data_IF_203606842100
#
_entry.id   IF_203606842100
#
_cell.length_a   1.000
_cell.length_b   1.000
_cell.length_c   1.000
_cell.angle_alpha   90.00
_cell.angle_beta   90.00
_cell.angle_gamma   90.00
#
_symmetry.space_group_name_H-M   'P 1'
#
loop_
_entity.id
_entity.type
_entity.pdbx_description
1 polymer ?
#
# COMPACT_ATOMS: atom_id res chain seq x y z
N UNK A 1 0.02 -27.38 -35.42
CA UNK A 1 -1.18 -26.76 -35.01
C UNK A 1 -1.26 -25.77 -33.91
N UNK A 2 -1.51 -24.72 -34.37
CA UNK A 2 -1.12 -23.22 -33.99
C UNK A 2 -1.96 -23.11 -32.76
N UNK A 3 -1.51 -22.78 -31.63
CA UNK A 3 -1.95 -22.30 -30.41
C UNK A 3 -2.64 -20.74 -30.82
N UNK A 4 -3.95 -20.71 -30.58
CA UNK A 4 -4.46 -19.20 -31.08
C UNK A 4 -4.13 -18.78 -29.47
N UNK A 5 -3.43 -17.78 -29.16
CA UNK A 5 -3.88 -16.45 -27.50
C UNK A 5 -4.84 -15.87 -27.72
N UNK A 6 -5.17 -15.97 -26.51
CA UNK A 6 -6.08 -15.41 -25.85
C UNK A 6 -6.67 -13.62 -26.23
N UNK A 7 -5.73 -13.31 -27.38
CA UNK A 7 -6.04 -11.98 -28.29
C UNK A 7 -6.76 -11.83 -29.21
N UNK A 8 -7.21 -13.22 -30.10
CA UNK A 8 -7.97 -13.22 -31.15
C UNK A 8 -9.28 -12.81 -30.99
N UNK A 9 -9.93 -12.84 -29.55
CA UNK A 9 -11.68 -12.56 -29.56
C UNK A 9 -12.00 -11.36 -29.73
N UNK A 10 -11.08 -10.53 -29.74
CA UNK A 10 -11.67 -8.60 -29.26
C UNK A 10 -11.52 -7.90 -30.11
N UNK A 11 -11.40 -8.58 -32.02
CA UNK A 11 -11.50 -7.80 -32.77
C UNK A 11 -12.51 -7.48 -33.95
N UNK A 12 -14.02 -8.97 -33.69
CA UNK A 12 -14.72 -8.59 -34.46
C UNK A 12 -16.39 -8.25 -33.86
N UNK A 13 -16.29 -6.84 -33.52
CA UNK A 13 -17.29 -5.75 -33.28
C UNK A 13 -17.01 -4.36 -33.28
N UNK A 14 -17.11 -3.57 -34.57
CA UNK A 14 -17.19 -2.68 -34.75
C UNK A 14 -17.56 -1.73 -35.84
N UNK A 15 -18.09 -2.21 -37.01
CA UNK A 15 -18.89 -1.36 -37.55
C UNK A 15 -19.92 -0.47 -37.40
N UNK A 16 -20.09 0.85 -37.46
CA UNK A 16 -21.04 1.85 -37.83
C UNK A 16 -21.05 3.10 -37.79
N UNK A 17 -21.23 3.79 -38.48
CA UNK A 17 -21.97 5.19 -39.09
C UNK A 17 -21.16 6.44 -38.29
N UNK A 18 -20.46 7.71 -39.38
CA UNK A 18 -20.53 8.57 -38.98
C UNK A 18 -21.77 9.41 -39.54
N UNK A 19 -21.87 10.31 -38.64
CA UNK A 19 -22.83 11.69 -38.98
C UNK A 19 -21.92 12.56 -38.28
N UNK A 20 -22.06 13.51 -39.42
CA UNK A 20 -21.42 15.02 -39.28
C UNK A 20 -22.68 16.17 -38.77
N UNK A 21 -22.58 16.44 -37.88
CA UNK A 21 -23.17 18.15 -37.26
C UNK A 21 -22.31 19.18 -37.11
N UNK A 22 -22.63 20.11 -37.76
CA UNK A 22 -22.50 21.50 -38.06
C UNK A 22 -22.21 21.93 -36.65
N UNK A 23 -20.96 22.45 -36.86
CA UNK A 23 -20.78 23.86 -35.45
C UNK A 23 -20.87 24.79 -36.05
N UNK A 24 -22.13 26.16 -35.30
CA UNK A 24 -22.32 27.29 -34.99
C UNK A 24 -21.27 27.56 -34.01
N UNK A 25 -20.70 28.62 -34.20
CA UNK A 25 -19.51 29.41 -33.27
C UNK A 25 -20.29 30.48 -33.18
N UNK A 26 -20.72 30.53 -31.24
CA UNK A 26 -21.19 31.72 -30.71
C UNK A 26 -20.19 32.50 -29.67
N UNK A 27 -19.27 33.83 -30.32
CA UNK A 27 -18.67 34.41 -29.46
C UNK A 27 -19.73 34.74 -28.53
N UNK A 28 -18.85 34.28 -26.95
CA UNK A 28 -19.24 35.23 -25.55
C UNK A 28 -18.26 35.91 -25.28
N UNK A 29 -18.36 37.29 -25.42
CA UNK A 29 -17.64 38.29 -24.77
C UNK A 29 -17.43 38.39 -23.15
N UNK A 30 -16.48 38.12 -23.29
CA UNK A 30 -15.55 37.96 -21.34
C UNK A 30 -16.21 38.96 -20.69
N UNK A 31 -16.45 38.82 -19.60
CA UNK A 31 -16.03 39.52 -18.04
C UNK A 31 -14.69 38.72 -17.29
N UNK A 32 -14.00 39.95 -17.27
CA UNK A 32 -12.62 39.93 -16.47
C UNK A 32 -12.55 40.19 -14.97
N UNK A 33 -13.14 38.82 -14.57
CA UNK A 33 -12.72 38.64 -12.99
C UNK A 33 -11.68 38.16 -12.36
N UNK A 34 -11.05 39.30 -11.93
CA UNK A 34 -9.56 38.40 -10.94
C UNK A 34 -9.48 37.91 -10.19
N UNK A 35 -9.20 36.35 -10.56
CA UNK A 35 -8.62 35.28 -9.83
C UNK A 35 -8.03 35.75 -9.16
N UNK A 36 -7.87 35.86 -7.72
CA UNK A 36 -6.99 35.67 -6.66
C UNK A 36 -6.21 34.17 -6.65
N UNK A 37 -5.33 34.02 -7.56
CA UNK A 37 -4.59 33.14 -7.08
C UNK A 37 -4.01 32.84 -5.87
N UNK A 38 -4.27 32.03 -4.59
CA UNK A 38 -3.37 31.87 -3.60
C UNK A 38 -1.80 31.71 -3.97
N UNK A 39 -0.85 32.29 -4.09
CA UNK A 39 0.52 32.29 -3.77
C UNK A 39 0.95 31.59 -2.77
N UNK A 40 0.97 30.27 -2.37
CA UNK A 40 1.72 29.36 -1.37
C UNK A 40 3.09 30.14 -1.37
N UNK A 41 3.50 30.80 -0.19
CA UNK A 41 4.72 31.01 0.10
C UNK A 41 5.09 29.42 0.86
N UNK A 42 5.96 28.52 -0.22
CA UNK A 42 6.69 27.28 0.27
C UNK A 42 7.79 27.61 1.50
N UNK A 43 7.82 27.88 2.76
CA UNK A 43 8.11 28.23 3.69
C UNK A 43 9.37 26.46 3.58
N UNK A 44 10.33 26.84 2.78
CA UNK A 44 11.35 25.82 2.76
C UNK A 44 11.99 26.16 4.04
N UNK A 45 11.65 25.14 4.78
CA UNK A 45 12.55 24.63 5.76
C UNK A 45 13.62 24.11 5.60
N UNK A 46 14.63 24.47 5.19
CA UNK A 46 15.58 23.97 4.91
C UNK A 46 16.40 22.62 6.23
N UNK A 47 15.57 21.86 5.74
CA UNK A 47 16.60 20.51 6.42
C UNK A 47 18.08 20.25 5.56
N UNK A 48 18.78 20.20 6.48
CA UNK A 48 20.40 19.53 6.11
C UNK A 48 20.41 18.47 5.55
N UNK A 49 21.50 18.39 4.73
CA UNK A 49 21.24 17.04 4.19
C UNK A 49 21.53 15.45 4.18
N UNK A 50 20.60 15.06 4.03
CA UNK A 50 19.70 13.93 4.52
C UNK A 50 20.93 12.91 4.55
N UNK A 51 21.57 12.21 5.81
CA UNK A 51 22.20 11.14 6.12
C UNK A 51 20.65 9.99 5.62
N UNK A 52 21.42 9.09 4.22
CA UNK A 52 21.05 8.26 3.81
C UNK A 52 20.82 6.78 5.25
N UNK A 53 19.90 6.85 5.86
CA UNK A 53 19.88 5.99 6.92
C UNK A 53 19.73 4.76 5.41
N UNK A 54 20.61 3.44 6.07
CA UNK A 54 20.76 2.40 5.58
C UNK A 54 19.35 1.72 4.93
N UNK A 55 18.55 2.03 4.40
CA UNK A 55 17.25 0.95 3.96
C UNK A 55 17.75 0.20 2.97
N UNK A 56 18.50 -0.04 2.61
CA UNK A 56 19.26 -0.75 1.70
C UNK A 56 19.24 -2.61 2.09
N UNK A 57 18.11 -2.51 3.15
CA UNK A 57 18.18 -4.10 3.30
C UNK A 57 16.29 -3.92 4.00
N UNK A 58 15.85 -3.83 3.31
CA UNK A 58 14.44 -4.78 3.36
C UNK A 58 14.44 -6.19 4.11
N UNK A 59 13.67 -6.34 4.25
CA UNK A 59 12.78 -7.39 5.35
C UNK A 59 11.92 -7.59 5.57
N UNK A 60 10.95 -8.09 4.94
CA UNK A 60 9.78 -8.78 4.82
C UNK A 60 8.87 -9.33 6.28
N UNK A 61 9.79 -9.40 7.19
CA UNK A 61 9.47 -10.18 8.21
C UNK A 61 9.19 -8.79 9.41
N UNK A 62 10.70 -8.10 9.26
CA UNK A 62 10.55 -6.83 10.06
C UNK A 62 9.19 -6.04 9.59
N UNK A 63 9.35 -5.49 8.44
CA UNK A 63 7.88 -4.76 8.02
C UNK A 63 6.82 -5.52 8.25
N UNK A 64 6.76 -6.82 8.40
CA UNK A 64 5.41 -7.19 8.71
C UNK A 64 5.00 -6.51 10.29
N UNK A 65 5.58 -6.60 11.01
CA UNK A 65 5.09 -6.25 12.41
C UNK A 65 5.58 -4.16 12.43
N UNK A 66 6.16 -3.99 11.40
CA UNK A 66 6.72 -2.25 11.62
C UNK A 66 5.74 -1.29 11.61
N UNK A 67 5.65 -0.27 11.71
CA UNK A 67 4.53 0.79 11.77
C UNK A 67 5.67 2.19 12.06
N UNK A 68 4.94 3.04 11.50
CA UNK A 68 6.00 4.78 11.72
C UNK A 68 6.86 4.67 11.77
N UNK A 69 7.87 4.08 11.26
CA UNK A 69 9.30 3.48 10.72
C UNK A 69 10.12 2.86 12.73
N UNK A 70 8.83 1.60 13.30
CA UNK A 70 9.50 1.38 14.40
C UNK A 70 10.64 0.26 14.02
N UNK A 71 10.71 -0.24 13.14
CA UNK A 71 12.22 -0.81 13.05
C UNK A 71 13.42 -0.24 12.63
N UNK A 72 13.14 1.19 13.02
CA UNK A 72 14.48 1.70 12.59
C UNK A 72 14.68 1.91 14.28
N UNK A 73 16.43 2.21 14.45
CA UNK A 73 16.83 2.86 15.74
C UNK A 73 15.95 4.06 16.23
N UNK A 74 15.91 4.78 17.60
CA UNK A 74 15.06 5.84 17.76
C UNK A 74 15.95 7.10 17.46
N UNK A 75 17.38 6.96 17.03
CA UNK A 75 18.19 8.41 16.28
C UNK A 75 17.77 8.44 14.71
N UNK A 76 17.44 7.34 14.03
CA UNK A 76 17.05 7.48 12.76
C UNK A 76 15.53 7.25 12.64
N UNK A 77 14.77 6.67 13.22
CA UNK A 77 13.36 7.04 13.13
C UNK A 77 13.09 8.40 13.24
N UNK A 78 13.47 9.06 14.22
CA UNK A 78 13.15 10.38 14.42
C UNK A 78 13.24 11.21 14.03
N UNK A 79 14.04 11.34 12.54
CA UNK A 79 14.20 11.77 11.09
C UNK A 79 13.30 11.76 10.00
N UNK A 80 12.31 10.59 10.25
CA UNK A 80 11.22 10.54 8.93
C UNK A 80 9.73 10.02 9.87
N UNK A 81 10.05 10.29 11.21
CA UNK A 81 8.59 10.21 11.89
C UNK A 81 8.67 11.06 13.29
N UNK A 82 7.92 12.04 13.95
CA UNK A 82 7.57 12.60 15.04
C UNK A 82 6.15 12.56 15.37
N UNK A 83 5.69 12.59 16.32
CA UNK A 83 4.12 12.56 17.45
C UNK A 83 4.67 13.83 18.08
N UNK A 84 3.47 14.82 18.15
CA UNK A 84 3.46 15.93 19.40
C UNK A 84 1.91 15.79 19.40
N UNK A 85 1.45 16.15 21.01
CA UNK A 85 0.12 16.00 21.48
C UNK A 85 -0.10 17.70 21.23
N UNK A 86 -1.69 16.97 20.83
CA UNK A 86 -2.63 18.35 20.76
C UNK A 86 -3.46 18.70 21.39
N UNK A 87 -4.00 19.93 21.87
CA UNK A 87 -4.80 20.67 23.21
C UNK A 87 -6.02 19.89 23.20
N UNK A 88 -6.25 19.14 21.98
CA UNK A 88 -7.95 18.57 21.81
C UNK A 88 -7.96 17.09 21.93
N UNK A 89 -6.57 16.07 22.63
CA UNK A 89 -6.31 15.26 22.88
C UNK A 89 -6.41 14.18 21.72
N UNK A 90 -5.45 14.79 20.64
CA UNK A 90 -5.74 14.10 19.23
C UNK A 90 -4.26 14.13 18.99
N UNK A 91 -3.53 13.63 18.05
CA UNK A 91 -1.74 13.48 18.06
C UNK A 91 -1.55 13.94 16.79
N UNK A 92 -0.69 15.42 16.14
CA UNK A 92 -0.03 15.47 15.50
C UNK A 92 0.84 14.53 14.81
N UNK A 93 0.58 13.37 13.77
CA UNK A 93 1.39 12.88 13.13
C UNK A 93 2.54 13.59 11.79
N UNK A 94 4.06 13.13 12.10
CA UNK A 94 4.35 14.20 11.29
C UNK A 94 5.70 12.85 10.51
N UNK A 95 5.32 13.18 9.03
CA UNK A 95 6.28 11.92 8.18
C UNK A 95 6.96 12.79 7.22
N UNK A 96 8.57 12.24 7.15
CA UNK A 96 8.90 12.59 5.93
C UNK A 96 9.01 10.88 4.69
N UNK A 97 8.31 11.35 3.83
CA UNK A 97 8.45 9.83 3.32
C UNK A 97 8.90 10.73 1.77
N UNK A 98 9.90 9.90 0.63
CA UNK A 98 10.87 9.96 -0.31
C UNK A 98 10.49 9.28 -1.64
N UNK A 99 10.13 9.46 -2.24
CA UNK A 99 10.00 8.90 -3.60
C UNK A 99 11.79 8.77 -4.11
N UNK A 100 12.27 7.58 -4.95
CA UNK A 100 13.11 7.06 -4.73
C UNK A 100 13.42 6.18 -5.74
N UNK A 101 13.77 5.98 -7.02
CA UNK A 101 14.26 5.03 -8.11
C UNK A 101 15.76 4.11 -7.40
N UNK A 102 15.74 2.65 -7.18
CA UNK A 102 16.25 1.84 -7.06
C UNK A 102 15.57 0.38 -7.49
N UNK A 103 16.74 -0.72 -7.22
CA UNK A 103 16.89 -1.92 -7.76
C UNK A 103 16.64 -2.74 -6.28
N UNK A 104 15.13 -3.79 -5.99
CA UNK A 104 14.97 -4.28 -5.11
C UNK A 104 15.20 -5.63 -5.20
N UNK A 105 15.40 -6.42 -4.82
CA UNK A 105 15.44 -8.21 -4.51
C UNK A 105 13.72 -8.61 -4.37
N UNK A 106 13.56 -9.53 -5.52
CA UNK A 106 12.14 -9.81 -5.37
C UNK A 106 11.94 -11.22 -5.14
N UNK A 107 12.86 -12.19 -5.55
CA UNK A 107 12.79 -13.40 -5.29
C UNK A 107 14.86 -13.83 -5.35
N UNK A 108 15.47 -14.90 -4.38
CA UNK A 108 16.41 -14.47 -4.67
C UNK A 108 17.04 -14.72 -5.73
N UNK A 109 18.45 -13.82 -5.79
CA UNK A 109 19.20 -13.09 -7.09
C UNK A 109 18.37 -13.03 -8.28
N UNK A 110 16.87 -12.37 -8.11
CA UNK A 110 16.20 -11.76 -8.80
C UNK A 110 15.62 -10.38 -8.38
N UNK A 111 16.83 -8.67 -9.46
CA UNK A 111 16.29 -8.11 -9.22
C UNK A 111 15.68 -7.40 -9.85
N UNK A 112 14.46 -5.82 -9.27
CA UNK A 112 13.69 -5.42 -10.49
C UNK A 112 13.88 -3.67 -9.90
N UNK A 113 13.93 -3.38 -10.99
CA UNK A 113 14.14 -1.95 -11.34
C UNK A 113 12.47 -0.90 -10.72
N UNK A 114 12.40 -0.97 -9.05
CA UNK A 114 11.66 -0.15 -8.39
C UNK A 114 11.75 1.27 -8.79
N UNK A 115 10.08 1.81 -8.02
CA UNK A 115 10.10 3.15 -7.73
C UNK A 115 9.48 2.85 -6.61
N UNK A 116 10.23 3.72 -5.52
CA UNK A 116 9.49 3.56 -3.88
C UNK A 116 9.46 4.66 -3.44
N UNK A 117 8.75 4.29 -2.08
CA UNK A 117 8.59 5.09 -1.16
C UNK A 117 9.65 4.77 0.06
N UNK A 118 10.61 5.66 -0.03
CA UNK A 118 11.75 5.56 1.64
C UNK A 118 12.62 4.42 0.79
N UNK A 119 12.56 3.98 -0.29
CA UNK A 119 13.94 3.03 -1.03
C UNK A 119 13.27 1.96 -0.64
N UNK A 120 12.14 1.30 -0.12
CA UNK A 120 11.37 -0.04 -0.12
C UNK A 120 10.36 -0.14 -0.51
N UNK A 121 10.13 -1.40 -0.90
CA UNK A 121 8.44 -1.71 -1.61
C UNK A 121 8.08 -3.33 -0.49
N UNK A 122 7.09 -3.05 -0.45
CA UNK A 122 6.52 -1.89 0.07
C UNK A 122 6.50 -0.71 0.69
N UNK A 123 6.01 0.77 0.12
CA UNK A 123 6.87 1.94 1.44
C UNK A 123 6.39 1.60 2.51
N UNK A 124 6.82 2.34 3.78
CA UNK A 124 6.39 2.24 5.15
C UNK A 124 4.97 2.19 5.28
N UNK A 125 4.44 1.50 6.54
CA UNK A 125 3.37 0.94 7.30
C UNK A 125 3.46 2.54 7.77
N UNK A 126 2.31 3.68 7.37
CA UNK A 126 1.79 4.62 7.96
C UNK A 126 0.48 4.07 8.83
N UNK A 127 0.45 4.47 10.46
CA UNK A 127 -0.28 4.37 10.87
C UNK A 127 -0.68 5.51 12.10
N UNK A 128 -2.10 5.68 12.39
CA UNK A 128 -2.90 7.23 12.71
C UNK A 128 -3.77 6.92 13.74
N UNK A 129 -4.66 6.85 14.81
CA UNK A 129 -5.94 6.73 15.40
C UNK A 129 -6.89 8.26 14.47
N UNK A 130 -7.92 7.58 14.93
CA UNK A 130 -8.88 8.56 13.84
C UNK A 130 -9.26 9.47 14.83
N UNK A 131 -9.28 10.59 13.97
CA UNK A 131 -8.38 12.15 14.42
C UNK A 131 -7.61 12.79 14.63
N UNK A 132 -6.60 11.75 14.37
CA UNK A 132 -5.21 12.02 14.34
C UNK A 132 -5.14 13.13 13.38
N UNK A 133 -4.43 14.18 13.58
CA UNK A 133 -3.85 15.30 12.23
C UNK A 133 -2.73 14.26 11.60
N UNK A 134 -2.40 14.06 10.43
CA UNK A 134 -1.79 13.31 9.56
C UNK A 134 -1.04 14.49 8.76
N UNK A 135 0.45 14.62 8.48
CA UNK A 135 1.20 15.55 8.29
C UNK A 135 2.49 14.73 7.28
N UNK A 136 2.52 14.85 6.10
CA UNK A 136 3.69 14.04 5.12
C UNK A 136 4.21 14.78 4.09
N UNK A 137 5.28 15.02 4.75
CA UNK A 137 6.60 16.16 3.83
C UNK A 137 6.92 15.35 2.71
N UNK A 138 6.71 15.15 1.70
CA UNK A 138 6.61 14.30 0.70
C UNK A 138 7.84 15.25 -0.25
N UNK A 139 9.48 14.47 -0.75
CA UNK A 139 10.20 15.13 -1.49
C UNK A 139 10.27 13.78 -2.00
N UNK A 140 9.71 14.42 -3.58
CA UNK A 140 10.56 13.34 -4.87
C UNK A 140 11.93 13.29 -5.58
N UNK A 141 12.87 12.49 -5.27
CA UNK A 141 13.94 12.79 -5.24
C UNK A 141 14.22 11.25 -6.47
N UNK A 142 12.81 10.96 -7.27
CA UNK A 142 13.12 10.03 -8.20
C UNK A 142 13.44 10.46 -9.31
N UNK A 143 13.07 9.79 -10.56
CA UNK A 143 13.21 10.59 -12.26
C UNK A 143 12.24 10.76 -12.58
N UNK A 144 11.07 10.49 -12.24
CA UNK A 144 9.68 11.23 -12.79
C UNK A 144 8.99 11.49 -11.86
N UNK A 145 8.05 12.34 -12.24
CA UNK A 145 6.86 12.72 -11.52
C UNK A 145 6.18 11.99 -10.01
N UNK A 146 5.53 12.35 -9.19
CA UNK A 146 5.10 11.39 -8.44
C UNK A 146 4.53 11.77 -7.33
N UNK A 147 3.57 11.42 -6.71
CA UNK A 147 2.52 11.97 -6.13
C UNK A 147 1.67 10.76 -4.60
N UNK A 148 1.32 11.34 -3.68
CA UNK A 148 0.87 10.37 -3.11
C UNK A 148 -0.60 10.39 -2.80
N UNK A 149 -1.47 9.40 -3.12
CA UNK A 149 -2.67 9.37 -2.92
C UNK A 149 -3.00 8.08 -2.16
N UNK A 150 -4.46 8.87 -0.98
CA UNK A 150 -4.43 8.13 0.32
C UNK A 150 -5.74 7.66 0.38
N UNK A 151 -6.13 6.43 0.61
CA UNK A 151 -7.23 5.78 0.45
C UNK A 151 -8.25 6.71 2.10
N UNK A 152 -9.31 7.21 2.53
CA UNK A 152 -9.56 7.50 3.03
C UNK A 152 -10.02 9.07 2.76
N UNK A 153 -11.02 9.80 4.27
CA UNK A 153 -11.53 11.10 3.85
C UNK A 153 -10.13 11.99 4.07
N UNK A 154 -10.03 12.84 3.05
CA UNK A 154 -9.53 14.35 2.80
C UNK A 154 -9.61 15.33 1.83
N UNK A 155 -9.18 16.46 2.07
CA UNK A 155 -9.66 17.33 1.04
C UNK A 155 -9.30 17.42 -0.36
N UNK A 156 -9.94 17.63 -1.80
CA UNK A 156 -9.53 17.11 -2.77
C UNK A 156 -8.18 18.21 -3.07
N UNK A 157 -7.65 18.85 -2.44
CA UNK A 157 -6.54 19.73 -2.31
C UNK A 157 -5.44 18.41 -2.33
N UNK A 158 -5.97 17.72 -1.23
CA UNK A 158 -4.88 16.46 -0.61
C UNK A 158 -4.91 15.17 -1.53
N UNK A 159 -5.47 15.03 -2.54
CA UNK A 159 -6.00 13.74 -3.13
C UNK A 159 -4.81 13.23 -3.98
N UNK A 160 -4.00 14.19 -4.77
CA UNK A 160 -2.25 13.81 -5.15
C UNK A 160 -3.11 12.67 -6.67
N UNK A 161 -4.04 12.97 -7.00
CA UNK A 161 -4.64 12.45 -8.49
C UNK A 161 -4.82 13.27 -9.62
N UNK A 162 -5.06 14.43 -9.45
CA UNK A 162 -4.90 15.54 -10.62
C UNK A 162 -3.69 15.42 -11.26
N UNK A 163 -3.63 16.17 -12.56
CA UNK A 163 -2.28 16.70 -12.93
C UNK A 163 -1.49 17.83 -12.03
N UNK A 164 -1.94 18.74 -11.98
CA UNK A 164 -1.40 19.84 -10.74
C UNK A 164 -0.68 19.39 -9.42
N UNK A 165 -1.48 18.04 -9.13
CA UNK A 165 -0.46 17.83 -8.01
C UNK A 165 0.61 16.62 -8.01
N UNK A 166 0.90 16.37 -9.63
CA UNK A 166 2.41 15.73 -9.31
C UNK A 166 3.70 16.90 -9.37
N UNK A 167 4.39 16.25 -8.68
CA UNK A 167 5.52 16.43 -8.19
C UNK A 167 6.72 16.47 -8.84
N UNK A 168 7.23 17.14 -9.48
CA UNK A 168 8.17 16.95 -10.39
C UNK A 168 10.02 16.65 -9.62
N UNK A 169 10.64 15.88 -10.50
CA UNK A 169 11.68 15.57 -9.83
C UNK A 169 12.61 16.80 -9.22
N UNK A 170 13.18 16.66 -7.62
CA UNK A 170 13.81 17.81 -7.13
C UNK A 170 12.71 18.36 -6.27
N UNK A 171 11.35 18.32 -6.40
CA UNK A 171 10.04 18.67 -5.75
C UNK A 171 9.82 18.18 -4.46
N UNK A 172 8.94 18.90 -3.77
CA UNK A 172 8.10 18.50 -2.14
C UNK A 172 6.65 19.13 -2.85
N UNK A 173 5.85 18.62 -1.87
CA UNK A 173 4.22 18.87 -1.46
C UNK A 173 4.04 17.87 0.16
N UNK A 174 3.61 18.78 0.84
CA UNK A 174 3.01 19.15 1.95
C UNK A 174 1.27 18.51 2.10
N UNK A 175 1.12 17.15 2.61
CA UNK A 175 -0.54 16.48 2.76
C UNK A 175 -0.35 16.87 3.99
N UNK A 176 -1.40 17.05 4.44
CA UNK A 176 -2.24 17.35 6.33
C UNK A 176 -3.74 17.05 5.80
N UNK A 177 -3.92 16.36 6.17
CA UNK A 177 -5.36 15.89 6.45
C UNK A 177 -5.75 14.86 8.10
N UNK A 178 -7.01 14.52 8.58
CA UNK A 178 -7.86 14.28 9.83
C UNK A 178 -7.33 12.58 9.46
N UNK A 179 -6.73 12.06 10.47
CA UNK A 179 -7.00 10.20 10.08
C UNK A 179 -8.55 9.87 10.32
N UNK A 180 -8.95 9.47 9.02
CA UNK A 180 -10.56 9.29 8.82
C UNK A 180 -10.67 8.57 7.37
N UNK A 181 -12.15 7.47 7.70
CA UNK A 181 -12.57 6.41 8.85
C UNK A 181 -11.64 6.06 9.18
N UNK A 182 -11.42 5.53 10.97
CA UNK A 182 -10.66 4.40 11.05
C UNK A 182 -11.12 3.17 9.96
N UNK A 183 -9.99 1.98 10.21
CA UNK A 183 -10.04 1.23 8.98
C UNK A 183 -8.74 0.70 8.31
N UNK A 184 -8.46 -0.58 7.66
CA UNK A 184 -7.17 -0.60 6.78
C UNK A 184 -7.22 0.15 5.50
N UNK A 185 -6.49 1.66 5.29
CA UNK A 185 -6.43 2.17 4.26
C UNK A 185 -4.89 1.84 3.21
N UNK A 186 -4.62 2.21 2.02
CA UNK A 186 -3.84 1.94 1.08
C UNK A 186 -3.23 3.49 0.90
N UNK A 187 -1.98 3.71 0.78
CA UNK A 187 -1.79 4.93 -0.24
C UNK A 187 -0.85 4.34 -1.49
N UNK A 188 -0.53 5.14 -2.25
CA UNK A 188 -0.07 4.96 -3.17
C UNK A 188 -0.07 5.94 -4.55
N UNK A 189 1.58 6.38 -5.83
CA UNK A 189 1.22 6.73 -5.99
C UNK A 189 0.07 6.77 -7.44
N UNK A 190 -0.06 8.20 -8.00
CA UNK A 190 -1.53 8.35 -8.72
C UNK A 190 -1.05 9.17 -9.78
N UNK A 191 0.29 9.96 -10.34
CA UNK A 191 0.75 10.23 -11.07
C UNK A 191 0.59 8.95 -12.45
N UNK A 192 0.42 10.17 -13.72
CA UNK A 192 0.14 9.14 -14.70
C UNK A 192 1.52 8.86 -15.73
N UNK A 193 1.42 7.45 -15.95
CA UNK A 193 0.29 6.44 -15.91
C UNK A 193 0.07 5.45 -14.68
N UNK A 194 -0.51 6.18 -14.51
CA UNK A 194 -1.27 4.98 -12.94
C UNK A 194 -0.93 3.53 -12.85
N UNK A 195 -1.07 2.90 -13.57
CA UNK A 195 -0.77 1.42 -13.94
C UNK A 195 0.91 1.00 -13.44
N UNK A 196 1.82 2.23 -14.56
CA UNK A 196 3.02 1.79 -14.36
C UNK A 196 3.44 2.27 -12.78
N UNK A 197 3.18 3.01 -12.43
CA UNK A 197 3.57 3.78 -10.75
C UNK A 197 3.71 2.69 -10.02
N UNK A 198 2.03 2.08 -9.82
CA UNK A 198 1.79 1.06 -8.78
C UNK A 198 2.43 -0.34 -9.40
N UNK A 199 2.65 -0.59 -10.33
CA UNK A 199 3.14 -2.44 -10.77
C UNK A 199 5.05 -1.82 -10.43
N UNK A 200 5.66 -0.49 -10.61
CA UNK A 200 6.91 -0.17 -10.12
C UNK A 200 7.45 0.18 -8.67
N UNK A 201 6.49 -0.29 -7.79
CA UNK A 201 6.34 -0.38 -6.40
C UNK A 201 5.71 0.80 -5.34
N UNK A 202 5.14 2.05 -6.14
CA UNK A 202 5.25 2.57 -4.88
C UNK A 202 3.53 2.73 -4.61
N UNK A 203 3.55 1.90 -3.51
CA UNK A 203 2.67 1.78 -2.35
C UNK A 203 2.71 1.61 -1.08
N UNK A 204 1.98 1.20 -0.05
CA UNK A 204 1.89 1.18 1.04
C UNK A 204 0.84 1.36 1.76
N UNK A 205 0.86 0.79 2.87
CA UNK A 205 -0.28 0.62 4.01
C UNK A 205 -0.44 1.97 4.85
N UNK A 206 -1.32 2.44 5.16
CA UNK A 206 -2.25 3.26 5.95
C UNK A 206 -3.53 2.71 6.62
N UNK A 207 -2.97 2.87 8.02
CA UNK A 207 -3.52 1.93 9.42
C UNK A 207 -4.36 3.00 10.26
N UNK A 208 -5.62 3.49 9.77
CA UNK A 208 -6.33 4.24 11.19
C UNK A 208 -7.04 3.38 11.74
N UNK A 209 -6.54 3.35 13.35
CA UNK A 209 -6.76 2.32 14.60
C UNK A 209 -7.92 3.54 15.24
N UNK A 210 -9.64 2.68 15.63
CA UNK A 210 -10.60 3.56 15.82
C UNK A 210 -10.18 3.53 17.05
N UNK A 211 -11.42 4.82 17.88
CA UNK A 211 -11.15 5.80 18.96
C UNK A 211 -11.02 4.53 19.74
N UNK A 212 -12.49 3.31 20.03
CA UNK A 212 -12.48 3.00 20.79
C UNK A 212 -11.30 1.54 20.51
N UNK A 213 -10.44 1.07 21.05
CA UNK A 213 -9.41 0.24 20.78
C UNK A 213 -9.80 -1.31 20.39
N UNK A 214 -9.44 -1.98 19.53
CA UNK A 214 -9.56 -2.48 19.29
C UNK A 214 -9.49 -4.28 20.77
N UNK A 215 -9.73 -5.35 20.23
CA UNK A 215 -8.95 -6.19 21.43
C UNK A 215 -7.41 -6.29 21.05
N UNK A 216 -6.27 -6.59 21.98
CA UNK A 216 -5.19 -7.16 21.51
C UNK A 216 -5.34 -8.60 21.05
N UNK A 217 -4.18 -8.00 20.15
CA UNK A 217 -4.09 -9.32 19.17
C UNK A 217 -2.21 -8.77 18.28
N UNK A 218 -2.16 -9.96 17.80
CA UNK A 218 -0.43 -10.45 17.24
C UNK A 218 -0.89 -9.74 15.99
N UNK A 219 -0.76 -8.23 15.83
CA UNK A 219 -0.78 -7.34 14.37
C UNK A 219 0.31 -7.34 13.43
N UNK A 220 -0.20 -7.92 11.92
CA UNK A 220 0.83 -7.72 11.15
C UNK A 220 -0.12 -7.18 9.65
N UNK A 221 0.59 -6.74 9.09
CA UNK A 221 0.54 -5.83 7.57
C UNK A 221 1.11 -6.98 6.18
N UNK A 222 -0.01 -7.53 5.30
CA UNK A 222 0.52 -8.32 4.13
C UNK A 222 -0.08 -7.66 3.27
N UNK A 223 1.04 -7.09 2.25
CA UNK A 223 0.41 -6.59 0.71
C UNK A 223 1.09 -7.64 -0.15
N UNK A 224 -0.54 -8.00 -0.64
CA UNK A 224 -0.34 -9.12 -2.28
C UNK A 224 0.67 -7.78 -3.14
N UNK A 225 1.16 -8.41 -3.49
CA UNK A 225 1.84 -7.48 -5.29
C UNK A 225 2.70 -8.82 -6.30
N UNK A 226 2.43 -8.33 -7.15
CA UNK A 226 3.24 -9.12 -8.44
C UNK A 226 4.30 -8.40 -9.09
N UNK A 227 4.85 -8.72 -9.74
CA UNK A 227 6.41 -7.99 -10.76
C UNK A 227 6.34 -8.57 -11.63
N UNK A 228 6.13 -7.57 -13.45
CA UNK A 228 6.32 -8.32 -14.86
C UNK A 228 7.52 -7.93 -14.74
N UNK A 229 8.45 -8.75 -14.54
CA UNK A 229 9.96 -8.39 -14.72
C UNK A 229 10.84 -8.06 -16.48
N UNK A 230 9.99 -8.65 -17.39
CA UNK A 230 9.93 -8.17 -19.01
C UNK A 230 9.23 -7.16 -19.23
N UNK A 231 8.27 -6.60 -18.69
CA UNK A 231 7.53 -5.96 -19.01
C UNK A 231 6.34 -5.72 -19.90
N UNK A 232 5.71 -6.90 -20.49
CA UNK A 232 5.35 -7.21 -21.32
C UNK A 232 3.41 -7.03 -20.97
N UNK A 233 3.08 -6.92 -19.44
CA UNK A 233 2.19 -6.38 -18.89
C UNK A 233 1.27 -8.32 -18.16
N UNK A 234 1.88 -8.73 -17.67
CA UNK A 234 2.07 -10.44 -17.03
C UNK A 234 2.82 -10.61 -16.26
N UNK A 235 2.61 -10.95 -15.29
CA UNK A 235 3.81 -11.07 -13.65
C UNK A 235 4.10 -12.37 -13.68
N UNK A 236 5.15 -12.22 -13.51
CA UNK A 236 6.34 -13.49 -13.19
C UNK A 236 6.85 -13.90 -11.60
N UNK A 237 6.55 -13.41 -11.23
CA UNK A 237 6.28 -13.20 -9.82
C UNK A 237 5.48 -12.93 -9.00
N UNK A 238 5.06 -13.13 -8.25
CA UNK A 238 4.22 -12.93 -7.03
C UNK A 238 4.72 -13.06 -5.38
N UNK A 239 4.21 -12.01 -4.60
CA UNK A 239 4.62 -11.99 -3.04
C UNK A 239 3.96 -11.40 -2.45
N UNK A 240 3.87 -12.32 -1.18
CA UNK A 240 3.48 -11.08 -0.17
C UNK A 240 5.01 -10.39 0.64
N UNK A 241 4.41 -8.68 0.85
CA UNK A 241 5.66 -7.98 1.63
C UNK A 241 6.81 -8.19 0.42
N UNK A 242 6.93 -8.10 -0.56
CA UNK A 242 7.89 -8.13 -1.70
C UNK A 242 8.72 -9.11 -2.04
N UNK A 243 8.99 -10.10 -1.29
CA UNK A 243 9.93 -11.00 -1.48
C UNK A 243 9.31 -12.26 -1.98
N UNK A 244 9.19 -13.29 -2.95
CA UNK A 244 8.40 -14.35 -3.52
C UNK A 244 8.94 -15.47 -2.34
N UNK A 245 8.04 -16.32 -1.73
CA UNK A 245 8.27 -17.46 -1.27
C UNK A 245 8.78 -17.01 0.32
N UNK A 246 9.14 -15.60 0.70
CA UNK A 246 9.89 -15.48 1.98
C UNK A 246 9.52 -16.47 3.20
N UNK A 247 8.34 -16.12 3.36
CA UNK A 247 7.69 -17.34 4.62
C UNK A 247 7.69 -18.14 4.54
N UNK A 248 7.83 -19.14 3.68
CA UNK A 248 7.91 -20.39 3.49
C UNK A 248 9.36 -20.47 4.21
N UNK A 249 10.56 -20.06 4.08
CA UNK A 249 11.87 -20.34 4.81
C UNK A 249 11.85 -19.26 5.93
N UNK A 250 10.73 -18.16 6.67
CA UNK A 250 11.11 -17.18 7.35
C UNK A 250 9.52 -17.69 7.85
N UNK A 251 8.95 -18.84 8.37
CA UNK A 251 7.87 -18.78 8.91
C UNK A 251 7.33 -17.60 10.09
N UNK A 252 6.27 -17.29 9.92
CA UNK A 252 5.42 -16.54 10.77
C UNK A 252 5.15 -16.61 12.45
N UNK A 253 5.88 -16.84 13.17
CA UNK A 253 5.63 -17.16 14.47
C UNK A 253 4.46 -16.30 15.12
N UNK A 254 3.05 -17.37 15.98
CA UNK A 254 2.13 -16.88 16.45
C UNK A 254 2.06 -18.10 18.04
N UNK A 255 1.47 -17.36 18.90
CA UNK A 255 0.87 -18.18 19.98
C UNK A 255 -0.34 -18.89 19.63
N UNK A 256 -0.71 -19.93 20.20
CA UNK A 256 -1.85 -20.39 20.39
C UNK A 256 -2.27 -20.21 21.08
N UNK A 257 -3.85 -19.84 20.81
CA UNK A 257 -5.30 -19.06 21.75
C UNK A 257 -4.38 -17.61 21.67
N UNK A 258 -3.40 -16.59 21.14
CA UNK A 258 -3.37 -15.63 21.04
C UNK A 258 -4.31 -15.37 19.73
N UNK A 259 -5.09 -13.95 19.67
CA UNK A 259 -5.51 -13.74 18.45
C UNK A 259 -4.51 -12.70 18.07
N UNK A 260 -4.56 -13.15 16.51
CA UNK A 260 -3.99 -12.64 15.07
C UNK A 260 -4.68 -11.81 14.45
N UNK A 261 -4.56 -10.37 14.26
CA UNK A 261 -5.12 -9.93 12.90
C UNK A 261 -3.82 -9.43 12.11
N UNK A 262 -4.29 -9.93 10.43
CA UNK A 262 -4.00 -9.38 9.68
C UNK A 262 -4.50 -8.25 8.82
N UNK A 263 -3.76 -7.42 8.24
CA UNK A 263 -4.04 -6.36 7.38
C UNK A 263 -3.86 -6.56 5.96
N UNK A 264 -4.77 -7.04 5.24
CA UNK A 264 -4.61 -7.41 4.08
C UNK A 264 -4.64 -6.61 3.20
N UNK A 265 -3.37 -6.61 2.06
CA UNK A 265 -4.27 -5.24 0.94
C UNK A 265 -3.65 -5.81 -0.41
N UNK A 266 -4.27 -5.43 -1.20
CA UNK A 266 -4.08 -6.36 -3.25
C UNK A 266 -3.69 -5.41 -3.81
N UNK A 267 -2.26 -5.20 -4.01
CA UNK A 267 -1.99 -4.15 -4.96
C UNK A 267 -1.45 -4.66 -6.12
N UNK A 268 -1.70 -5.82 -6.41
CA UNK A 268 -1.03 -6.98 -7.62
C UNK A 268 -1.49 -6.30 -8.77
N UNK A 269 -1.00 -5.36 -9.59
CA UNK A 269 -1.44 -5.18 -10.76
C UNK A 269 -1.55 -6.25 -11.99
N UNK A 270 -1.76 -5.60 -13.24
CA UNK A 270 -2.42 -7.16 -14.33
C UNK A 270 -3.31 -7.85 -14.01
N UNK A 271 -3.67 -7.97 -12.65
CA UNK A 271 -4.51 -9.13 -12.28
C UNK A 271 -5.88 -8.60 -11.79
N UNK A 272 -6.49 -8.95 -12.14
CA UNK A 272 -7.92 -8.31 -11.74
C UNK A 272 -8.19 -8.77 -10.14
N UNK A 273 -7.76 -9.40 -9.50
CA UNK A 273 -8.57 -10.80 -8.35
C UNK A 273 -6.80 -11.46 -7.82
N UNK A 274 -6.89 -11.23 -6.58
CA UNK A 274 -6.15 -11.95 -5.80
C UNK A 274 -6.54 -12.57 -4.51
N UNK A 275 -6.74 -13.75 -4.06
CA UNK A 275 -6.74 -13.97 -3.07
C UNK A 275 -5.86 -14.58 -2.05
N UNK A 276 -6.27 -14.70 -0.17
CA UNK A 276 -5.77 -15.55 0.65
C UNK A 276 -6.44 -16.46 1.18
N UNK A 277 -5.87 -18.14 0.86
CA UNK A 277 -6.39 -18.86 1.42
C UNK A 277 -5.85 -19.40 2.58
N UNK A 278 -6.15 -19.75 4.29
CA UNK A 278 -5.22 -20.42 5.11
C UNK A 278 -5.51 -21.95 5.68
N UNK A 279 -5.18 -23.01 5.16
CA UNK A 279 -4.80 -24.23 5.76
C UNK A 279 -5.29 -24.51 7.01
N UNK A 280 -6.44 -25.23 7.47
CA UNK A 280 -6.80 -25.40 8.74
C UNK A 280 -7.40 -24.56 9.51
N UNK A 281 -7.58 -23.55 9.05
CA UNK A 281 -8.18 -22.49 9.81
C UNK A 281 -9.08 -21.56 9.57
N UNK A 282 -10.39 -21.39 10.01
CA UNK A 282 -11.10 -20.12 9.78
C UNK A 282 -10.24 -18.77 9.99
N UNK A 283 -11.41 -17.33 9.65
CA UNK A 283 -11.11 -16.24 10.04
C UNK A 283 -12.00 -15.34 9.83
N UNK A 284 -12.62 -14.55 11.12
CA UNK A 284 -13.15 -13.51 10.50
C UNK A 284 -12.63 -12.18 9.89
N UNK A 285 -13.61 -11.54 8.66
CA UNK A 285 -13.13 -11.32 8.09
C UNK A 285 -14.11 -9.70 8.00
N UNK A 286 -13.17 -8.07 8.19
CA UNK A 286 -13.82 -6.74 8.04
C UNK A 286 -13.24 -6.56 6.94
N UNK A 287 -14.28 -6.06 6.12
CA UNK A 287 -14.04 -5.44 4.51
C UNK A 287 -13.93 -4.20 4.70
N UNK A 288 -12.74 -3.71 4.57
CA UNK A 288 -12.26 -2.40 4.78
C UNK A 288 -11.55 -2.25 6.58
N UNK A 289 -12.08 -3.07 7.24
CA UNK A 289 -11.41 -2.26 8.89
C UNK A 289 -12.26 -1.39 9.26
N UNK A 290 -12.99 -0.74 8.55
CA UNK A 290 -13.96 0.13 9.47
C UNK A 290 -15.60 0.04 9.62
N UNK A 291 -15.62 -0.90 9.94
CA UNK A 291 -16.34 -1.75 10.77
C UNK A 291 -15.95 -2.63 11.72
N UNK A 292 -16.41 -2.55 12.97
CA UNK A 292 -15.76 -3.54 14.11
C UNK A 292 -17.17 -4.82 13.97
N UNK A 293 -18.19 -4.80 13.04
CA UNK A 293 -18.53 -6.14 12.64
C UNK A 293 -18.16 -7.30 11.84
N UNK A 294 -18.15 -7.95 11.92
CA UNK A 294 -17.75 -9.32 11.81
C UNK A 294 -18.55 -9.08 10.17
N UNK A 295 -18.35 -8.97 8.70
CA UNK A 295 -18.75 -9.22 7.90
C UNK A 295 -19.20 -10.43 7.20
N UNK A 296 -17.63 -11.72 7.57
CA UNK A 296 -17.51 -12.25 6.97
C UNK A 296 -16.88 -13.90 7.41
N UNK A 297 -17.35 -15.05 7.56
CA UNK A 297 -16.46 -16.06 8.37
C UNK A 297 -15.78 -17.24 7.29
N UNK A 298 -14.75 -17.22 6.97
CA UNK A 298 -14.36 -18.37 5.86
C UNK A 298 -12.88 -18.51 5.49
N UNK A 299 -12.06 -19.09 5.43
CA UNK A 299 -10.51 -20.10 5.56
C UNK A 299 -10.06 -19.15 3.78
N UNK A 300 -10.89 -18.50 2.94
CA UNK A 300 -10.52 -18.12 1.87
C UNK A 300 -11.30 -16.83 1.61
N UNK A 301 -10.35 -15.32 1.63
CA UNK A 301 -11.15 -14.35 1.04
C UNK A 301 -10.68 -14.03 -0.31
N UNK A 302 -11.18 -13.21 -1.45
CA UNK A 302 -10.84 -12.72 -2.17
C UNK A 302 -11.05 -11.65 -2.59
N UNK A 303 -9.92 -10.34 -2.88
CA UNK A 303 -9.87 -9.18 -3.07
C UNK A 303 -9.74 -8.50 -4.35
N UNK A 304 -10.04 -7.94 -4.75
CA UNK A 304 -9.80 -6.91 -6.42
C UNK A 304 -8.69 -6.26 -5.87
N UNK A 305 -7.86 -5.43 -7.54
CA UNK A 305 -6.78 -4.55 -7.17
C UNK A 305 -7.09 -3.23 -6.52
N UNK A 306 -6.45 -2.75 -5.38
CA UNK A 306 -6.98 -1.87 -4.50
C UNK A 306 -7.98 -2.40 -3.38
N UNK A 307 -8.48 -3.14 -3.54
CA UNK A 307 -9.20 -3.65 -1.91
C UNK A 307 -8.62 -4.42 -0.72
N UNK A 308 -9.01 -4.08 0.24
CA UNK A 308 -8.30 -4.55 1.70
C UNK A 308 -9.17 -4.94 2.46
N UNK A 309 -8.95 -6.44 3.29
CA UNK A 309 -9.60 -6.42 4.41
C UNK A 309 -8.65 -6.66 5.49
N UNK A 310 -9.75 -6.86 7.01
CA UNK A 310 -8.54 -7.02 8.61
C UNK A 310 -9.34 -8.23 8.52
N UNK A 311 -8.14 -9.64 8.79
CA UNK A 311 -8.78 -10.94 9.39
C UNK A 311 -8.31 -11.60 10.19
N UNK A 312 -8.98 -11.66 11.08
CA UNK A 312 -8.79 -11.92 12.36
C UNK A 312 -9.12 -14.06 12.43
N UNK A 313 -8.17 -13.83 13.47
CA UNK A 313 -8.41 -15.27 13.88
C UNK A 313 -7.14 -16.00 15.16
N UNK A 314 -7.69 -17.27 15.24
CA UNK A 314 -7.03 -17.82 16.54
C UNK A 314 -6.27 -18.75 16.05
N UNK A 315 -5.20 -18.95 16.45
CA UNK A 315 -4.55 -21.05 16.57
C UNK A 315 -4.97 -21.27 17.25
N UNK A 316 -5.75 -22.77 17.19
CA UNK A 316 -6.01 -23.14 18.28
C UNK A 316 -4.96 -24.56 18.53
N UNK A 317 -3.89 -25.10 17.50
CA UNK A 317 -3.15 -25.96 18.08
C UNK A 317 -1.48 -25.67 17.20
N UNK A 318 -0.91 -26.10 18.11
CA UNK A 318 0.60 -25.84 17.65
C UNK A 318 0.83 -26.60 16.21
N UNK A 319 2.06 -26.17 15.43
CA UNK A 319 1.99 -26.74 13.89
C UNK A 319 2.59 -25.50 13.11
N UNK A 320 2.59 -25.75 12.08
CA UNK A 320 2.57 -25.21 10.45
C UNK A 320 1.36 -25.15 10.00
N UNK A 321 1.21 -23.76 9.47
CA UNK A 321 -0.15 -23.40 8.62
C UNK A 321 0.08 -22.98 7.32
N UNK A 322 0.05 -23.89 6.23
CA UNK A 322 0.31 -22.65 5.07
C UNK A 322 -0.75 -21.71 4.77
N UNK A 323 -0.23 -20.38 4.34
CA UNK A 323 -1.39 -19.32 3.49
C UNK A 323 -0.89 -19.45 2.09
N UNK A 324 -1.40 -18.71 1.13
CA UNK A 324 -1.18 -18.77 0.00
C UNK A 324 -2.53 -18.24 -0.96
N UNK A 325 -1.97 -17.70 -1.83
CA UNK A 325 -3.27 -17.24 -3.14
C UNK A 325 -4.01 -18.95 -3.65
N UNK A 326 -5.34 -18.56 -3.66
CA UNK A 326 -5.88 -19.59 -4.31
C UNK A 326 -5.96 -19.73 -5.88
N UNK A 327 -5.73 -18.96 -6.27
CA UNK A 327 -4.88 -18.96 -7.64
C UNK A 327 -3.66 -19.77 -7.86
N UNK A 328 -3.72 -20.81 -8.25
CA UNK A 328 -2.63 -21.40 -7.79
C UNK A 328 -1.24 -21.26 -8.69
N UNK A 329 -1.61 -20.76 -9.64
CA UNK A 329 -0.43 -19.73 -10.17
C UNK A 329 0.23 -18.73 -9.76
N UNK A 330 -0.55 -17.84 -9.16
CA UNK A 330 0.05 -16.80 -7.90
C UNK A 330 1.12 -17.65 -6.36
N UNK A 331 0.28 -19.21 -6.19
CA UNK A 331 1.22 -19.19 -5.15
C UNK A 331 2.42 -20.24 -5.75
N UNK A 332 2.14 -20.66 -7.17
CA UNK A 332 3.58 -21.29 -7.24
C UNK A 332 4.56 -20.43 -7.88
N UNK A 333 4.38 -19.27 -8.42
CA UNK A 333 4.85 -17.97 -8.66
C UNK A 333 5.96 -17.33 -7.28
N UNK A 334 5.41 -17.44 -5.92
CA UNK A 334 5.51 -17.01 -4.95
C UNK A 334 5.10 -16.44 -3.91
N UNK A 335 3.71 -16.32 -3.95
CA UNK A 335 2.46 -15.71 -2.72
C UNK A 335 2.17 -16.96 -2.13
N UNK A 336 3.46 -17.48 -1.16
CA UNK A 336 2.77 -18.54 -0.47
C UNK A 336 3.73 -18.03 0.82
N UNK A 337 3.16 -18.93 2.08
CA UNK A 337 3.81 -18.99 3.74
C UNK A 337 3.69 -20.03 4.61
N UNK A 338 3.98 -19.87 4.90
CA UNK A 338 3.93 -20.55 6.50
C UNK A 338 3.45 -19.91 7.99
N UNK A 339 2.64 -19.95 8.73
CA UNK A 339 2.34 -20.16 10.15
C UNK A 339 2.83 -20.89 11.06
N UNK A 340 4.01 -20.43 12.30
CA UNK A 340 4.15 -21.61 12.57
C UNK A 340 3.84 -21.00 14.35
N UNK A 341 2.77 -21.72 14.47
CA UNK A 341 1.81 -21.78 16.36
C UNK A 341 2.80 -22.49 16.87
N UNK A 342 3.22 -21.63 17.71
CA UNK A 342 3.63 -22.67 18.85
C UNK A 342 2.95 -22.23 20.83
N UNK A 343 3.35 -23.41 21.54
CA UNK A 343 2.67 -22.91 22.34
C UNK A 343 3.18 -21.97 23.32
N UNK A 344 2.39 -20.86 24.09
CA UNK A 344 2.90 -20.03 24.97
C UNK A 344 4.10 -20.10 26.08
N UNK A 345 5.20 -19.47 26.00
CA UNK A 345 6.10 -19.77 27.14
C UNK A 345 5.29 -20.04 28.34
N UNK A 346 5.49 -21.07 29.56
CA UNK A 346 4.98 -20.87 30.59
C UNK A 346 6.22 -20.21 31.39
N UNK A 347 5.93 -18.71 31.76
CA UNK A 347 6.41 -18.44 32.80
C UNK A 347 6.54 -19.63 34.31
N UNK A 348 8.15 -19.48 34.53
CA UNK A 348 8.71 -20.93 35.40
C UNK A 348 8.95 -19.94 36.54
#
# INVERSE_FOLDING_TARGET
>A
MNSLTRRSWIRLAGFGTAAAGLLRSATVRGAQGAAHTPTMEHAAHAMGPMGTADLSRFNPSDFLRASNFSNLPPADRSRHYKETARPDGTTLREYEIVALDREIEIAPGVFFPAWTFNGQVPGPTIRARQGDRVRINFLNQGSHPHTMHFHGWHPPAMDGSLPEHQVPPGGSFLYEFDAEPFGTHLYHCHAAPLKRHIHKGMYGAFIVDPKDARAEADEMVMIMNGFDTDFDSDNEVYAVNTLANHYMTHPIRVEVGRPVRMHVINVTEFDLINSLHLHGMFFDVYRTGTRTTVDDHTDTVMLCQGERAVLETTFRYPGKFMFHAHQSEFAELGWMGMFEAVEPRRDT
#
